data_IF_532817842659
#
_entry.id   IF_532817842659
#
_cell.length_a   1.000
_cell.length_b   1.000
_cell.length_c   1.000
_cell.angle_alpha   90.00
_cell.angle_beta   90.00
_cell.angle_gamma   90.00
#
_symmetry.space_group_name_H-M   'P 1'
#
loop_
_entity.id
_entity.type
_entity.pdbx_description
1 polymer ?
#
# COMPACT_ATOMS: atom_id res chain seq x y z
N UNK A 1 25.79 -10.97 21.90
CA UNK A 1 25.77 -10.66 20.32
C UNK A 1 24.36 -10.98 19.76
N UNK A 2 23.28 -10.30 19.45
CA UNK A 2 22.43 -10.61 18.85
C UNK A 2 21.38 -9.01 18.99
N UNK A 3 21.64 -8.59 18.44
CA UNK A 3 21.56 -7.31 18.23
C UNK A 3 20.82 -6.48 16.96
N UNK A 4 21.71 -6.66 15.84
CA UNK A 4 21.46 -6.24 14.62
C UNK A 4 20.81 -7.35 13.65
N UNK A 5 21.11 -8.47 13.70
CA UNK A 5 20.28 -9.81 12.85
C UNK A 5 18.77 -9.96 13.38
N UNK A 6 18.79 -9.64 14.42
CA UNK A 6 17.27 -9.91 14.86
C UNK A 6 16.39 -8.26 14.47
N UNK A 7 17.12 -7.31 13.57
CA UNK A 7 16.59 -6.42 12.75
C UNK A 7 15.72 -7.12 11.60
N UNK A 8 15.02 -6.16 11.26
CA UNK A 8 14.34 -6.78 9.74
C UNK A 8 13.68 -5.28 9.46
N UNK A 9 14.29 -4.73 8.79
CA UNK A 9 14.01 -3.24 7.92
C UNK A 9 12.85 -3.96 6.51
N UNK A 10 12.37 -2.97 6.11
CA UNK A 10 11.62 -3.18 4.68
C UNK A 10 11.43 -4.31 4.03
N UNK A 11 13.30 -4.27 3.40
CA UNK A 11 13.26 -5.13 2.46
C UNK A 11 13.06 -6.32 3.02
N UNK A 12 14.30 -7.34 4.11
CA UNK A 12 13.96 -8.42 4.77
C UNK A 12 12.73 -8.65 5.30
N UNK A 13 11.90 -7.45 5.57
CA UNK A 13 10.09 -8.17 5.57
C UNK A 13 9.47 -8.13 4.58
N UNK A 14 9.60 -7.54 3.53
CA UNK A 14 9.27 -7.74 1.86
C UNK A 14 9.27 -9.38 1.38
N UNK A 15 10.80 -9.73 1.47
CA UNK A 15 11.68 -10.70 1.51
C UNK A 15 10.67 -11.61 1.88
N UNK A 16 10.52 -11.73 3.35
CA UNK A 16 9.91 -12.91 3.86
C UNK A 16 8.37 -13.08 4.08
N UNK A 17 7.48 -11.70 3.72
CA UNK A 17 6.36 -11.72 3.18
C UNK A 17 6.12 -12.02 1.74
N UNK A 18 7.20 -12.41 1.19
CA UNK A 18 7.16 -12.86 -0.58
C UNK A 18 6.14 -11.51 -1.50
N UNK A 19 6.39 -10.27 -1.08
CA UNK A 19 5.94 -8.90 -1.07
C UNK A 19 6.63 -8.05 -1.62
N UNK A 20 6.51 -7.12 -2.60
CA UNK A 20 7.26 -5.82 -3.11
C UNK A 20 7.48 -5.11 -1.99
N UNK A 21 8.34 -4.57 -1.99
CA UNK A 21 8.50 -3.47 -0.67
C UNK A 21 7.94 -2.03 -0.54
N UNK A 22 7.12 -1.47 -1.68
CA UNK A 22 6.27 -0.86 -1.99
C UNK A 22 5.19 -1.17 -1.61
N UNK A 23 4.62 -2.37 -1.22
CA UNK A 23 3.63 -2.85 -0.59
C UNK A 23 3.38 -2.56 0.85
N UNK A 24 4.80 -3.18 1.39
CA UNK A 24 4.83 -3.02 3.01
C UNK A 24 4.46 -1.39 3.02
N UNK A 25 5.40 -0.17 2.75
CA UNK A 25 4.94 1.02 2.24
C UNK A 25 3.63 1.34 2.53
N UNK A 26 2.69 0.66 1.14
CA UNK A 26 1.49 0.85 1.47
C UNK A 26 0.62 0.64 2.96
N UNK A 27 1.13 -0.66 3.36
CA UNK A 27 0.24 -1.14 4.01
C UNK A 27 0.79 -0.02 5.38
N UNK A 28 2.28 0.34 6.05
CA UNK A 28 2.25 1.37 6.76
C UNK A 28 1.69 2.61 6.66
N UNK A 29 1.20 3.34 6.13
CA UNK A 29 0.45 4.15 5.46
C UNK A 29 -1.37 3.97 5.57
N UNK A 30 -1.38 2.97 4.98
CA UNK A 30 -2.83 2.56 5.28
C UNK A 30 -3.15 2.06 7.03
N UNK A 31 -2.12 2.17 7.57
CA UNK A 31 -1.62 1.63 9.13
C UNK A 31 -2.85 0.72 9.09
N UNK A 32 -2.74 -0.94 8.17
CA UNK A 32 -3.05 -1.83 8.83
C UNK A 32 -3.17 -2.85 10.06
N UNK A 33 -4.35 -2.87 10.59
CA UNK A 33 -4.47 -3.41 12.11
C UNK A 33 -3.61 -4.76 12.61
N UNK A 34 -2.98 -5.35 11.16
CA UNK A 34 -2.62 -6.56 11.33
C UNK A 34 -1.38 -6.62 11.43
N UNK A 35 -0.26 -5.45 10.44
CA UNK A 35 0.97 -5.20 10.58
C UNK A 35 1.01 -4.04 11.87
N UNK A 36 2.19 -4.44 12.82
CA UNK A 36 2.93 -3.81 14.15
C UNK A 36 3.58 -2.20 13.46
N UNK A 37 3.43 -1.81 14.37
CA UNK A 37 4.33 -0.46 14.22
C UNK A 37 6.08 -0.93 13.97
N UNK A 38 6.57 0.11 13.54
CA UNK A 38 8.07 0.03 13.42
C UNK A 38 8.62 -0.01 14.74
N UNK A 39 9.17 -0.73 15.44
CA UNK A 39 10.05 -0.52 16.63
C UNK A 39 11.12 0.51 16.33
N UNK A 40 11.65 1.49 15.47
CA UNK A 40 12.39 2.21 15.15
C UNK A 40 12.76 2.77 13.77
N UNK A 41 13.62 3.59 13.28
CA UNK A 41 14.05 3.82 12.23
C UNK A 41 15.21 3.70 12.16
N UNK A 42 16.01 3.08 10.69
CA UNK A 42 17.73 3.26 10.62
C UNK A 42 17.81 3.93 9.37
N UNK A 43 18.23 4.63 8.83
CA UNK A 43 18.58 5.06 7.84
C UNK A 43 17.34 5.60 7.47
N UNK A 44 16.30 6.20 7.96
CA UNK A 44 15.40 6.77 7.76
C UNK A 44 13.92 5.76 7.31
N UNK A 45 14.54 4.31 7.31
CA UNK A 45 13.52 3.44 6.91
C UNK A 45 12.85 2.74 8.31
N UNK A 46 11.97 2.20 7.94
CA UNK A 46 10.74 1.75 9.30
C UNK A 46 12.18 0.20 9.55
N UNK A 47 12.48 -0.21 10.77
CA UNK A 47 12.81 -1.69 11.21
C UNK A 47 11.77 -2.14 12.43
N UNK A 48 11.77 -3.46 12.49
CA UNK A 48 11.34 -4.12 13.60
C UNK A 48 12.01 -5.30 14.12
N UNK A 49 12.17 -5.67 15.18
CA UNK A 49 12.49 -6.81 15.79
C UNK A 49 12.13 -8.33 15.54
N UNK A 50 12.59 -9.04 15.32
CA UNK A 50 12.28 -10.67 14.81
C UNK A 50 11.07 -11.03 15.99
N UNK A 51 11.07 -10.32 17.06
CA UNK A 51 9.89 -10.82 18.30
C UNK A 51 8.52 -9.93 17.80
N UNK A 52 8.89 -8.54 17.26
CA UNK A 52 7.41 -8.08 16.53
C UNK A 52 6.87 -8.64 16.11
N UNK A 53 7.77 -8.87 15.11
CA UNK A 53 7.08 -9.93 13.57
C UNK A 53 6.87 -11.63 14.02
N UNK A 54 6.83 -12.12 15.19
CA UNK A 54 6.48 -13.49 15.35
C UNK A 54 4.90 -13.71 15.34
N UNK A 55 4.85 -14.39 14.22
CA UNK A 55 3.23 -15.01 13.98
C UNK A 55 2.79 -14.02 13.08
N UNK A 56 3.83 -12.88 12.20
CA UNK A 56 3.31 -12.20 11.07
C UNK A 56 2.37 -12.34 9.92
N UNK A 57 3.16 -13.54 9.18
CA UNK A 57 2.39 -14.30 8.26
C UNK A 57 0.91 -14.78 8.54
N UNK A 58 0.47 -15.15 9.88
CA UNK A 58 -0.82 -16.01 9.87
C UNK A 58 -1.55 -14.30 10.29
N UNK A 59 -1.16 -13.45 10.81
CA UNK A 59 -1.82 -12.11 11.54
C UNK A 59 -2.35 -11.52 9.12
N UNK A 60 -1.47 -12.05 8.81
CA UNK A 60 -1.59 -11.27 7.34
C UNK A 60 -2.95 -11.83 6.93
N UNK A 61 -2.58 -12.98 6.77
CA UNK A 61 -3.80 -14.03 6.52
C UNK A 61 -5.14 -13.62 6.81
N UNK A 62 -5.59 -13.60 8.10
CA UNK A 62 -6.57 -13.13 8.91
C UNK A 62 -6.77 -11.62 8.66
N UNK A 63 -5.82 -10.72 8.03
CA UNK A 63 -5.90 -9.43 7.79
C UNK A 63 -6.10 -8.79 6.73
N UNK A 64 -5.56 -9.84 6.13
CA UNK A 64 -5.99 -10.14 4.64
C UNK A 64 -7.53 -9.32 4.19
N UNK A 65 -8.34 -7.88 3.71
CA UNK A 65 -9.20 -7.95 3.53
C UNK A 65 -9.59 -8.76 1.78
N UNK A 66 -10.48 -9.27 2.23
CA UNK A 66 -10.79 -10.16 0.51
C UNK A 66 -10.63 -9.71 -0.36
N UNK A 67 -9.39 -10.39 -1.73
CA UNK A 67 -9.45 -9.39 -2.94
C UNK A 67 -10.66 -9.11 -3.20
N UNK A 68 -10.91 -7.24 -3.36
CA UNK A 68 -11.80 -6.24 -4.30
C UNK A 68 -12.53 -7.17 -5.17
N UNK A 69 -13.20 -7.44 -5.75
CA UNK A 69 -13.76 -8.00 -7.20
C UNK A 69 -13.22 -7.07 -8.05
N UNK A 70 -12.25 -7.44 -8.84
CA UNK A 70 -11.93 -6.98 -9.74
C UNK A 70 -13.33 -5.99 -10.52
N UNK A 71 -13.43 -5.02 -10.73
CA UNK A 71 -14.53 -4.17 -11.23
C UNK A 71 -14.52 -4.91 -12.49
N UNK A 72 -15.70 -5.73 -12.43
CA UNK A 72 -15.86 -5.90 -14.10
C UNK A 72 -17.37 -4.66 -14.68
N UNK A 73 -16.72 -3.69 -15.54
CA UNK A 73 -17.76 -2.93 -16.06
C UNK A 73 -18.72 -3.84 -16.29
N UNK A 74 -19.99 -3.18 -16.37
CA UNK A 74 -21.76 -3.82 -16.83
C UNK A 74 -21.45 -3.84 -18.11
N UNK A 75 -21.77 -4.12 -18.76
CA UNK A 75 -21.77 -4.52 -20.34
C UNK A 75 -23.23 -3.96 -21.07
N UNK A 76 -24.31 -3.71 -19.95
CA UNK A 76 -25.14 -2.57 -20.40
C UNK A 76 -25.05 -1.09 -20.33
N UNK A 77 -23.89 -1.14 -19.63
CA UNK A 77 -23.33 0.70 -19.49
C UNK A 77 -22.89 0.79 -21.35
N UNK A 78 -23.02 0.33 -22.16
CA UNK A 78 -22.68 0.57 -23.74
C UNK A 78 -23.54 1.31 -24.27
N UNK A 79 -24.78 1.75 -23.70
CA UNK A 79 -26.07 2.11 -24.53
C UNK A 79 -26.43 3.61 -23.66
N UNK A 80 -25.32 4.19 -22.95
CA UNK A 80 -25.43 5.67 -23.13
C UNK A 80 -25.49 6.81 -23.70
N UNK A 81 -25.67 7.02 -25.02
CA UNK A 81 -26.12 7.97 -25.67
C UNK A 81 -24.97 9.43 -24.46
N UNK A 82 -24.12 9.96 -25.30
CA UNK A 82 -22.95 10.59 -24.71
C UNK A 82 -23.80 11.89 -24.57
N UNK A 83 -24.38 12.47 -24.06
CA UNK A 83 -24.76 14.11 -23.81
C UNK A 83 -23.88 14.79 -22.95
N UNK A 84 -23.58 15.67 -23.86
CA UNK A 84 -23.26 17.07 -23.45
C UNK A 84 -21.34 17.18 -23.81
N UNK A 85 -21.33 17.92 -24.66
CA UNK A 85 -19.94 18.39 -24.39
C UNK A 85 -19.71 19.35 -23.29
N UNK A 86 -18.59 18.89 -23.09
CA UNK A 86 -17.92 19.87 -22.19
C UNK A 86 -17.13 20.90 -22.84
N UNK A 87 -17.81 22.63 -22.78
CA UNK A 87 -16.73 23.54 -23.14
C UNK A 87 -15.65 23.44 -22.33
N UNK A 88 -14.51 23.28 -22.74
CA UNK A 88 -12.86 23.75 -22.31
C UNK A 88 -12.99 25.74 -22.25
N UNK A 89 -13.14 25.86 -21.16
CA UNK A 89 -12.59 27.39 -21.20
C UNK A 89 -11.01 27.68 -21.16
N UNK A 90 -10.63 27.92 -22.46
CA UNK A 90 -9.01 28.74 -22.28
C UNK A 90 -9.17 29.87 -21.78
N UNK A 91 -8.27 30.14 -20.64
CA UNK A 91 -8.34 31.41 -19.60
C UNK A 91 -6.74 31.50 -20.46
N UNK A 92 -6.46 32.78 -21.13
CA UNK A 92 -5.59 33.56 -21.97
C UNK A 92 -4.80 34.42 -21.56
N UNK A 93 -4.62 34.94 -20.22
CA UNK A 93 -4.00 36.31 -20.07
C UNK A 93 -2.57 36.83 -20.93
N UNK A 94 -2.74 37.91 -21.33
CA UNK A 94 -1.87 38.41 -21.81
C UNK A 94 -1.85 40.20 -22.02
N UNK A 95 -1.03 40.57 -21.28
CA UNK A 95 -0.86 42.38 -21.16
C UNK A 95 -0.40 43.12 -22.64
N UNK A 96 -0.98 44.18 -22.78
CA UNK A 96 0.11 44.95 -22.94
C UNK A 96 -1.10 46.98 -22.90
#
# INVERSE_FOLDING_TARGET
MRGLDDLYDIARLADRLGVEHATIRVWLSRKVPWLPQPDGRLNGGAVWRATTLEGIEMRRERGRPGRKPRFVPDPSAADVPRTGMIPVVVVTGSSN
#
